data_IF_658616281968
#
_entry.id   IF_658616281968
#
_cell.length_a   1.000
_cell.length_b   1.000
_cell.length_c   1.000
_cell.angle_alpha   90.00
_cell.angle_beta   90.00
_cell.angle_gamma   90.00
#
_symmetry.space_group_name_H-M   'P 1'
#
loop_
_entity.id
_entity.type
_entity.pdbx_description
1 polymer ?
#
# COMPACT_ATOMS: atom_id res chain seq x y z
N UNK A 1 9.47 -10.86 -0.86
CA UNK A 1 9.86 -11.73 -1.43
C UNK A 1 10.49 -11.33 -3.30
N UNK A 2 11.36 -11.94 -3.59
CA UNK A 2 12.12 -11.29 -4.64
C UNK A 2 12.10 -12.54 -6.28
N UNK A 3 11.04 -13.54 -6.06
CA UNK A 3 11.61 -14.73 -7.13
C UNK A 3 9.88 -15.03 -7.93
N UNK A 4 8.73 -14.73 -7.54
CA UNK A 4 8.10 -15.58 -8.04
C UNK A 4 7.18 -14.86 -9.40
N UNK A 5 7.05 -13.27 -9.19
CA UNK A 5 6.42 -12.66 -10.03
C UNK A 5 7.68 -12.11 -11.19
N UNK A 6 8.91 -12.15 -11.14
CA UNK A 6 9.74 -11.42 -11.46
C UNK A 6 10.17 -12.05 -13.21
N UNK A 7 9.48 -13.46 -13.27
CA UNK A 7 9.41 -14.11 -14.47
C UNK A 7 8.75 -13.28 -15.36
N UNK A 8 7.96 -12.13 -15.32
CA UNK A 8 7.24 -11.65 -16.06
C UNK A 8 7.82 -10.40 -16.43
N UNK A 9 9.12 -9.64 -16.06
CA UNK A 9 9.76 -8.87 -16.14
C UNK A 9 9.93 -8.67 -18.04
N UNK A 10 9.40 -7.42 -18.23
CA UNK A 10 9.74 -7.20 -20.03
C UNK A 10 8.16 -7.84 -20.82
N UNK A 11 6.94 -8.16 -20.06
CA UNK A 11 5.99 -8.20 -20.86
C UNK A 11 5.37 -7.07 -21.25
N UNK A 12 4.80 -7.32 -22.43
CA UNK A 12 3.82 -5.92 -23.32
C UNK A 12 2.91 -5.18 -22.01
N UNK A 13 2.35 -6.16 -21.36
CA UNK A 13 0.91 -5.99 -20.67
C UNK A 13 1.42 -4.93 -18.69
N UNK A 14 3.13 -4.78 -18.89
CA UNK A 14 3.05 -4.49 -17.46
C UNK A 14 3.30 -2.80 -17.79
N UNK A 15 2.48 -2.39 -17.23
CA UNK A 15 2.44 -0.95 -16.80
C UNK A 15 3.85 -0.32 -15.97
N UNK A 16 4.19 -1.05 -15.54
CA UNK A 16 5.30 -0.50 -14.74
C UNK A 16 6.85 -1.76 -14.45
N UNK A 17 7.84 -1.92 -13.95
CA UNK A 17 8.43 -2.81 -13.65
C UNK A 17 8.27 -3.57 -12.20
N UNK A 18 8.44 -4.67 -12.30
CA UNK A 18 7.80 -5.16 -11.10
C UNK A 18 8.51 -5.19 -9.64
N UNK A 19 7.36 -4.86 -9.00
CA UNK A 19 7.71 -3.83 -7.59
C UNK A 19 8.05 -4.65 -6.44
N UNK A 20 9.65 -4.95 -6.05
CA UNK A 20 10.16 -5.24 -4.91
C UNK A 20 10.08 -4.63 -3.78
N UNK A 21 10.15 -3.38 -3.66
CA UNK A 21 10.04 -2.49 -2.45
C UNK A 21 8.47 -2.39 -1.77
N UNK A 22 8.24 -2.34 -0.81
CA UNK A 22 7.65 -2.15 0.00
C UNK A 22 6.91 -0.36 0.14
N UNK A 23 7.56 0.22 0.33
CA UNK A 23 7.43 1.82 0.10
C UNK A 23 6.89 2.24 -1.40
N UNK A 24 8.06 1.56 -2.35
CA UNK A 24 7.13 1.53 -3.48
C UNK A 24 5.56 1.17 -4.03
N UNK A 25 5.48 0.09 -3.33
CA UNK A 25 4.42 -1.00 -3.51
C UNK A 25 2.98 0.28 -3.21
N UNK A 26 3.34 1.24 -1.94
CA UNK A 26 2.32 1.74 -1.29
C UNK A 26 1.89 3.11 -2.41
N UNK A 27 3.03 3.17 -3.21
CA UNK A 27 3.11 4.48 -3.99
C UNK A 27 2.17 3.78 -5.16
N UNK A 28 1.98 3.20 -5.69
CA UNK A 28 1.57 2.39 -7.02
C UNK A 28 0.18 2.05 -6.14
N UNK A 29 -0.08 1.79 -5.29
CA UNK A 29 -1.35 1.81 -4.73
C UNK A 29 -2.27 3.05 -4.99
N UNK A 30 -1.74 3.97 -4.70
CA UNK A 30 -2.03 5.42 -3.92
C UNK A 30 -2.20 6.01 -5.60
N UNK A 31 -1.14 5.53 -6.08
CA UNK A 31 -1.23 6.41 -7.78
C UNK A 31 -2.55 5.31 -8.22
N UNK A 32 -2.90 4.25 -8.32
CA UNK A 32 -3.84 3.29 -8.70
C UNK A 32 -5.31 3.97 -8.02
N UNK A 33 -5.13 4.70 -7.21
CA UNK A 33 -6.62 5.34 -6.25
C UNK A 33 -6.49 6.54 -6.84
N UNK A 34 -5.45 7.50 -7.55
CA UNK A 34 -5.82 8.72 -8.41
C UNK A 34 -5.98 8.23 -10.10
N UNK A 35 -5.65 7.39 -10.22
CA UNK A 35 -6.26 6.66 -11.96
C UNK A 35 -7.77 6.05 -11.31
N UNK A 36 -7.90 5.91 -10.83
CA UNK A 36 -9.10 5.08 -10.36
C UNK A 36 -10.42 6.59 -10.32
N UNK A 37 -9.81 7.97 -9.74
CA UNK A 37 -10.64 8.97 -9.47
C UNK A 37 -10.58 10.07 -10.82
N UNK A 38 -9.43 9.50 -11.74
CA UNK A 38 -9.61 9.90 -12.80
C UNK A 38 -10.61 9.95 -13.62
N UNK A 39 -10.81 8.36 -13.70
CA UNK A 39 -11.57 6.90 -14.63
C UNK A 39 -13.46 8.19 -14.28
N UNK A 40 -13.43 8.40 -13.28
CA UNK A 40 -14.93 8.23 -12.38
C UNK A 40 -15.15 9.73 -13.36
N UNK A 41 -13.83 10.75 -12.69
CA UNK A 41 -14.26 12.12 -13.84
C UNK A 41 -14.30 12.04 -15.35
N UNK A 42 -13.98 10.83 -15.86
CA UNK A 42 -13.74 10.96 -17.27
C UNK A 42 -15.14 10.66 -17.67
N UNK A 43 -15.74 9.42 -16.86
CA UNK A 43 -17.31 8.58 -17.25
C UNK A 43 -18.23 9.83 -16.66
N UNK A 44 -18.29 10.53 -15.65
CA UNK A 44 -18.68 11.82 -15.73
C UNK A 44 -19.25 12.63 -16.21
N UNK A 45 -17.99 13.29 -17.14
CA UNK A 45 -18.07 13.95 -18.15
C UNK A 45 -18.39 13.48 -19.38
N UNK A 46 -18.18 12.33 -19.95
CA UNK A 46 -19.15 11.35 -21.07
C UNK A 46 -20.55 10.93 -21.02
N UNK A 47 -20.83 10.95 -19.35
CA UNK A 47 -22.55 10.18 -19.11
C UNK A 47 -22.67 8.64 -19.20
N UNK A 48 -20.75 8.27 -18.77
CA UNK A 48 -21.21 6.54 -18.86
C UNK A 48 -21.12 6.43 -17.65
N UNK A 49 -21.35 4.96 -17.26
CA UNK A 49 -21.44 4.00 -15.74
C UNK A 49 -19.91 3.78 -15.44
N UNK A 50 -19.36 2.88 -16.27
CA UNK A 50 -18.57 2.16 -16.42
C UNK A 50 -17.56 2.01 -17.01
N UNK A 51 -16.47 1.61 -17.57
CA UNK A 51 -15.24 1.36 -18.08
C UNK A 51 -15.64 0.90 -19.39
N UNK A 52 -16.81 -0.14 -19.62
CA UNK A 52 -17.50 -0.80 -20.94
C UNK A 52 -17.86 0.21 -21.82
N UNK A 53 -18.84 0.79 -21.00
CA UNK A 53 -19.67 1.90 -21.23
C UNK A 53 -18.57 3.35 -22.21
N UNK A 54 -17.67 3.63 -21.29
CA UNK A 54 -16.76 4.53 -21.66
C UNK A 54 -15.98 3.95 -23.10
N UNK A 55 -15.55 2.58 -22.91
CA UNK A 55 -14.89 1.70 -24.41
C UNK A 55 -15.67 2.43 -25.52
N UNK A 56 -16.80 1.36 -25.21
CA UNK A 56 -18.42 1.40 -25.98
C UNK A 56 -18.60 3.53 -26.83
N UNK A 57 -18.82 3.97 -25.98
CA UNK A 57 -18.69 5.53 -26.37
C UNK A 57 -17.58 5.76 -27.26
N UNK A 58 -15.79 5.82 -26.86
CA UNK A 58 -14.94 5.90 -27.31
C UNK A 58 -15.04 5.22 -28.77
N UNK A 59 -14.97 3.98 -28.95
CA UNK A 59 -15.25 3.52 -30.20
C UNK A 59 -16.28 4.05 -31.24
N UNK A 60 -17.22 4.68 -30.59
CA UNK A 60 -18.37 5.22 -31.60
C UNK A 60 -17.78 6.48 -32.36
N UNK A 61 -17.45 7.43 -31.34
CA UNK A 61 -16.85 8.48 -31.71
C UNK A 61 -16.03 9.18 -32.57
N UNK A 62 -14.81 8.26 -32.80
CA UNK A 62 -14.10 8.03 -34.43
C UNK A 62 -12.77 9.40 -34.23
N UNK A 63 -12.46 9.19 -32.95
CA UNK A 63 -11.68 10.98 -32.54
C UNK A 63 -10.73 11.03 -32.20
N UNK A 64 -9.88 10.15 -32.16
CA UNK A 64 -8.51 9.39 -32.40
C UNK A 64 -8.15 9.06 -30.59
N UNK A 65 -9.20 9.15 -29.44
CA UNK A 65 -9.35 8.86 -28.60
C UNK A 65 -9.15 7.01 -28.30
N UNK A 66 -8.01 6.97 -27.34
CA UNK A 66 -7.75 5.67 -27.22
C UNK A 66 -8.93 4.75 -26.22
N UNK A 67 -9.50 3.22 -26.22
CA UNK A 67 -10.23 2.85 -25.30
C UNK A 67 -9.15 2.50 -24.03
N UNK A 68 -9.86 2.69 -22.47
CA UNK A 68 -8.62 2.58 -21.46
C UNK A 68 -9.13 1.32 -20.87
N UNK A 69 -7.72 0.60 -21.01
CA UNK A 69 -7.58 -0.88 -20.30
C UNK A 69 -7.74 -0.95 -18.96
N UNK A 70 -7.90 -2.43 -19.18
CA UNK A 70 -7.91 -2.89 -17.42
C UNK A 70 -7.19 -3.18 -17.15
N UNK A 71 -7.00 -2.53 -15.49
CA UNK A 71 -5.90 -2.58 -14.92
C UNK A 71 -5.76 -3.65 -13.79
N UNK A 72 -4.66 -4.85 -13.70
CA UNK A 72 -5.05 -5.47 -12.72
C UNK A 72 -3.47 -6.03 -11.89
N UNK A 73 -3.89 -5.26 -10.65
CA UNK A 73 -2.94 -5.34 -9.51
C UNK A 73 -2.63 -6.41 -8.99
N UNK A 74 -1.82 -7.12 -9.19
CA UNK A 74 -1.01 -8.54 -8.74
C UNK A 74 -0.15 -8.14 -7.18
N UNK A 75 -0.59 -8.47 -5.90
CA UNK A 75 0.42 -8.89 -4.71
C UNK A 75 0.73 -10.05 -4.32
N UNK A 76 1.82 -10.58 -4.75
CA UNK A 76 1.99 -11.90 -4.69
C UNK A 76 2.25 -12.07 -2.83
N UNK A 77 2.60 -11.57 -1.57
CA UNK A 77 2.82 -11.54 -0.36
C UNK A 77 1.98 -10.30 0.02
N UNK A 78 0.81 -10.37 0.45
CA UNK A 78 0.05 -9.01 1.19
C UNK A 78 0.64 -8.82 2.90
N UNK A 79 0.81 -10.18 3.56
CA UNK A 79 2.31 -9.89 4.80
C UNK A 79 3.07 -8.88 4.94
N UNK A 80 3.83 -9.31 3.58
CA UNK A 80 5.07 -8.03 4.00
C UNK A 80 4.80 -6.36 3.99
N UNK A 81 3.29 -6.51 2.98
CA UNK A 81 2.83 -4.74 3.07
C UNK A 81 2.41 -4.57 4.00
N UNK A 82 1.32 -5.23 4.84
CA UNK A 82 1.25 -5.33 6.31
C UNK A 82 1.68 -5.02 7.15
N UNK A 83 3.28 -5.66 7.30
CA UNK A 83 3.89 -6.14 8.20
C UNK A 83 5.09 -4.24 8.28
N UNK A 84 5.00 -3.97 7.22
CA UNK A 84 5.69 -2.54 7.04
C UNK A 84 4.85 -1.32 6.75
N UNK A 85 3.93 -1.21 6.40
CA UNK A 85 2.79 -0.45 6.50
C UNK A 85 1.29 -0.70 6.50
N UNK A 86 0.94 -1.30 8.03
CA UNK A 86 -0.37 -1.72 8.10
C UNK A 86 -1.68 -0.73 7.65
N UNK A 87 -1.48 0.23 8.69
CA UNK A 87 -2.57 1.39 8.36
C UNK A 87 -2.47 1.95 6.78
N UNK A 88 -1.17 2.18 6.24
CA UNK A 88 -1.50 3.31 4.48
C UNK A 88 -1.89 1.75 3.34
N UNK A 89 -1.37 0.74 4.33
CA UNK A 89 -1.41 -0.71 3.17
C UNK A 89 -2.91 -1.32 3.14
N UNK A 90 -3.88 -1.18 4.55
CA UNK A 90 -4.96 -1.85 4.59
C UNK A 90 -6.02 -0.14 3.77
N UNK A 91 -5.70 0.70 4.37
CA UNK A 91 -6.90 1.92 3.91
C UNK A 91 -6.37 2.08 2.46
N UNK A 92 -5.27 1.89 1.85
CA UNK A 92 -5.40 2.07 0.05
C UNK A 92 -6.09 0.91 -0.92
N UNK A 93 -5.95 -0.05 0.11
CA UNK A 93 -6.69 -1.50 -0.34
C UNK A 93 -7.99 -1.56 -0.50
N UNK A 94 -8.60 -0.98 0.88
CA UNK A 94 -9.84 -1.42 1.23
C UNK A 94 -10.82 -0.28 0.49
N UNK A 95 -10.00 1.21 0.21
CA UNK A 95 -10.26 2.20 -0.92
C UNK A 95 -10.22 1.66 -2.70
N UNK A 96 -9.22 1.43 -2.84
CA UNK A 96 -9.33 0.32 -4.33
C UNK A 96 -10.92 -0.54 -4.24
N UNK A 97 -10.50 -1.52 -3.65
CA UNK A 97 -11.53 -2.53 -3.75
C UNK A 97 -12.81 -2.71 -3.27
N UNK A 98 -13.33 -1.00 -2.79
CA UNK A 98 -14.81 -0.35 -2.62
C UNK A 98 -15.15 0.24 -4.70
N UNK A 99 -14.34 0.43 -4.87
CA UNK A 99 -14.57 1.32 -5.99
C UNK A 99 -14.48 1.03 -7.58
N UNK A 100 -13.59 -0.56 -7.27
CA UNK A 100 -13.04 -1.13 -8.34
C UNK A 100 -13.93 -1.40 -9.58
N UNK A 101 -15.13 -1.68 -9.00
CA UNK A 101 -15.69 -2.37 -9.64
C UNK A 101 -16.47 -1.76 -11.16
N UNK A 102 -16.55 -0.48 -11.05
CA UNK A 102 -16.96 0.60 -12.25
C UNK A 102 -15.89 1.24 -13.30
N UNK A 103 -14.69 1.38 -12.85
CA UNK A 103 -13.48 1.53 -13.18
C UNK A 103 -12.10 0.26 -14.23
N UNK A 104 -12.61 -0.50 -13.77
CA UNK A 104 -12.10 -1.66 -14.74
C UNK A 104 -10.35 -2.07 -13.73
N UNK A 105 -10.21 -1.50 -12.79
CA UNK A 105 -9.18 -2.24 -11.74
C UNK A 105 -9.64 -2.68 -10.98
N UNK A 106 -9.01 -3.83 -10.87
CA UNK A 106 -8.89 -4.86 -10.06
C UNK A 106 -7.84 -5.55 -9.30
N UNK A 107 -8.13 -6.40 -8.09
CA UNK A 107 -6.62 -6.56 -6.87
C UNK A 107 -7.00 -8.19 -7.11
N UNK A 108 -5.75 -8.72 -7.11
CA UNK A 108 -5.31 -10.14 -7.07
C UNK A 108 -4.12 -9.88 -5.63
N UNK A 109 -5.06 -10.07 -4.53
CA UNK A 109 -4.17 -10.45 -3.09
C UNK A 109 -3.71 -12.10 -2.94
N UNK A 110 -2.51 -12.05 -2.77
CA UNK A 110 -1.90 -13.47 -2.36
C UNK A 110 -1.41 -13.00 -0.99
N UNK A 111 -1.19 -14.29 -0.12
CA UNK A 111 -0.57 -14.23 1.01
C UNK A 111 -0.29 -15.56 1.35
N UNK A 112 0.72 -16.24 2.11
CA UNK A 112 0.92 -17.40 2.83
C UNK A 112 0.90 -17.67 4.34
N UNK A 113 0.72 -16.44 4.71
CA UNK A 113 -0.04 -15.84 6.01
C UNK A 113 -0.88 -15.61 6.16
N UNK A 114 -1.89 -16.30 6.45
CA UNK A 114 -3.39 -16.25 6.91
C UNK A 114 -3.35 -16.04 8.38
N UNK A 115 -3.17 -14.53 8.83
CA UNK A 115 -3.80 -14.76 10.06
C UNK A 115 -4.60 -13.18 9.89
N UNK A 116 -4.83 -13.30 11.51
CA UNK A 116 -6.03 -11.73 11.29
C UNK A 116 -5.45 -10.41 11.38
N UNK A 117 -4.15 -10.44 12.16
CA UNK A 117 -3.18 -9.21 11.84
C UNK A 117 -3.07 -9.18 10.17
N UNK A 118 -3.32 -9.82 9.62
CA UNK A 118 -2.66 -9.81 7.86
C UNK A 118 -4.15 -9.76 7.11
N UNK A 119 -5.18 -10.48 7.46
CA UNK A 119 -6.82 -10.65 6.42
C UNK A 119 -7.53 -9.89 7.80
N UNK A 120 -7.35 -8.68 7.99
CA UNK A 120 -8.29 -7.91 8.87
C UNK A 120 -9.54 -8.20 8.96
N UNK A 121 -10.64 -7.24 9.63
CA UNK A 121 -12.30 -7.33 8.84
C UNK A 121 -12.20 -6.61 7.71
N UNK A 122 -11.87 -5.32 7.82
CA UNK A 122 -11.65 -4.51 6.59
C UNK A 122 -11.24 -5.15 5.42
N UNK A 123 -10.26 -5.78 5.57
CA UNK A 123 -9.83 -6.49 4.02
C UNK A 123 -10.93 -7.50 4.02
N UNK A 124 -11.28 -8.87 4.66
CA UNK A 124 -12.92 -9.45 4.47
C UNK A 124 -13.45 -8.97 3.99
N UNK A 125 -13.80 -7.43 4.36
CA UNK A 125 -15.44 -7.00 3.79
C UNK A 125 -15.56 -6.58 2.45
N UNK A 126 -14.28 -6.01 2.02
CA UNK A 126 -13.99 -5.34 0.89
C UNK A 126 -13.32 -6.51 -0.62
N UNK A 127 -12.79 -7.35 0.00
CA UNK A 127 -12.76 -9.16 -0.57
C UNK A 127 -13.60 -9.93 -0.39
N UNK A 128 -14.75 -9.84 -1.06
CA UNK A 128 -15.70 -11.15 -0.95
C UNK A 128 -15.36 -12.35 -1.73
N UNK A 129 -15.24 -12.28 -2.66
CA UNK A 129 -14.40 -13.57 -3.44
C UNK A 129 -13.15 -13.63 -3.18
N UNK A 130 -12.96 -14.87 -2.68
CA UNK A 130 -11.35 -15.57 -1.95
C UNK A 130 -11.36 -16.73 -2.22
N UNK A 131 -10.23 -17.11 -2.31
CA UNK A 131 -9.35 -18.79 -3.13
C UNK A 131 -9.00 -19.28 -1.75
N UNK A 132 -9.12 -20.21 -1.14
CA UNK A 132 -7.71 -20.77 -0.03
C UNK A 132 -7.80 -22.25 -0.33
N UNK A 133 -5.79 -22.14 -0.68
CA UNK A 133 -5.50 -23.47 -1.03
C UNK A 133 -5.02 -24.07 0.32
N UNK A 134 -4.73 -25.73 0.06
CA UNK A 134 -4.14 -26.08 1.81
C UNK A 134 -3.59 -25.90 2.75
N UNK A 135 -4.12 -25.37 3.48
CA UNK A 135 -3.92 -24.59 4.96
C UNK A 135 -3.02 -25.64 6.46
N UNK A 136 -2.98 -25.43 7.25
CA UNK A 136 -2.18 -26.37 8.85
C UNK A 136 -3.57 -26.27 9.38
N UNK A 137 -4.26 -25.64 9.53
CA UNK A 137 -5.26 -25.13 10.67
C UNK A 137 -6.52 -24.82 10.52
N UNK A 138 -7.77 -25.75 10.84
CA UNK A 138 -9.21 -24.65 11.38
C UNK A 138 -8.58 -23.45 11.41
N UNK A 139 -8.18 -22.68 12.12
CA UNK A 139 -8.01 -21.51 12.00
C UNK A 139 -7.56 -20.56 11.18
N UNK A 140 -6.90 -20.83 10.15
CA UNK A 140 -6.18 -20.50 9.07
C UNK A 140 -7.17 -20.56 8.02
N UNK A 141 -7.80 -21.44 8.23
CA UNK A 141 -9.18 -22.03 6.90
C UNK A 141 -10.13 -20.80 7.35
N UNK A 142 -10.71 -20.85 8.53
CA UNK A 142 -11.52 -19.68 8.63
C UNK A 142 -11.21 -18.32 9.00
N UNK A 143 -9.36 -17.73 9.15
CA UNK A 143 -9.38 -16.77 8.92
C UNK A 143 -9.56 -15.99 7.10
N UNK A 144 -9.07 -17.22 6.15
CA UNK A 144 -9.64 -17.03 4.84
C UNK A 144 -11.09 -16.77 4.70
N UNK A 145 -11.87 -17.99 4.59
CA UNK A 145 -12.83 -18.64 4.05
C UNK A 145 -14.11 -18.15 5.60
N UNK A 146 -13.72 -17.77 6.66
CA UNK A 146 -14.69 -17.89 7.47
C UNK A 146 -15.53 -19.24 8.01
N UNK A 147 -14.67 -20.35 7.55
CA UNK A 147 -15.59 -21.41 7.65
C UNK A 147 -14.08 -22.64 7.35
N UNK A 148 -14.65 -23.78 8.01
CA UNK A 148 -13.43 -24.52 7.81
C UNK A 148 -13.35 -25.14 6.48
N UNK A 149 -12.13 -25.89 6.32
CA UNK A 149 -12.45 -27.03 4.93
C UNK A 149 -11.43 -27.15 4.35
N UNK A 150 -10.88 -26.07 3.99
CA UNK A 150 -9.44 -25.59 3.65
C UNK A 150 -7.98 -26.31 4.34
N UNK A 151 -8.37 -26.74 5.33
CA UNK A 151 -7.32 -27.72 6.19
C UNK A 151 -7.63 -28.95 5.86
N UNK A 152 -8.76 -29.27 5.22
CA UNK A 152 -8.26 -30.78 4.43
C UNK A 152 -8.28 -30.93 2.96
N UNK A 153 -7.75 -29.99 3.00
CA UNK A 153 -7.25 -29.99 1.51
C UNK A 153 -5.96 -30.78 0.70
N UNK A 154 -5.61 -31.60 0.12
CA UNK A 154 -4.62 -32.42 -0.51
C UNK A 154 -3.30 -31.25 -0.83
N UNK A 155 -3.17 -30.74 -0.93
CA UNK A 155 -2.50 -29.86 -1.33
C UNK A 155 -2.56 -29.66 -2.64
N UNK A 156 -1.40 -29.65 -3.41
CA UNK A 156 -0.76 -29.30 -4.89
C UNK A 156 -2.24 -29.29 -6.07
N UNK A 157 -2.53 -28.01 -5.63
CA UNK A 157 -2.95 -27.68 -6.21
C UNK A 157 -4.75 -27.30 -6.05
N UNK A 158 -4.98 -28.74 -4.96
CA UNK A 158 -6.41 -28.58 -4.48
C UNK A 158 -6.50 -27.15 -3.73
N UNK A 159 -8.15 -26.49 -3.80
CA UNK A 159 -8.27 -25.60 -3.46
C UNK A 159 -9.85 -25.41 -2.83
N UNK A 160 -10.79 -24.37 -2.27
CA UNK A 160 -11.73 -23.75 -1.84
C UNK A 160 -12.07 -22.45 -2.61
N UNK A 161 -12.76 -22.41 -3.62
CA UNK A 161 -13.48 -20.96 -4.25
C UNK A 161 -14.99 -20.89 -3.41
N UNK A 162 -14.78 -19.31 -2.55
CA UNK A 162 -15.82 -18.82 -2.16
C UNK A 162 -15.93 -17.99 -3.51
N UNK A 163 -16.69 -17.51 -4.34
CA UNK A 163 -16.99 -16.54 -5.01
C UNK A 163 -18.48 -15.76 -4.33
N UNK A 164 -18.19 -14.36 -4.48
CA UNK A 164 -19.17 -13.53 -4.21
C UNK A 164 -20.70 -13.94 -4.59
N UNK A 165 -21.41 -13.86 -3.44
CA UNK A 165 -23.63 -14.21 -3.12
C UNK A 165 -22.93 -15.73 -3.42
N UNK A 166 -22.25 -16.35 -3.23
CA UNK A 166 -22.72 -17.99 -2.74
C UNK A 166 -22.26 -18.19 -1.40
N UNK A 167 -22.88 -18.92 -1.02
CA UNK A 167 -23.00 -19.32 0.39
C UNK A 167 -22.00 -20.33 1.11
N UNK A 168 -21.85 -21.22 0.28
CA UNK A 168 -20.80 -22.63 0.10
C UNK A 168 -19.51 -22.27 -0.87
N UNK A 169 -18.20 -22.70 -0.26
CA UNK A 169 -17.29 -22.60 -1.34
C UNK A 169 -17.41 -23.60 -2.06
N UNK A 170 -17.01 -23.83 -3.32
CA UNK A 170 -16.92 -24.85 -4.50
C UNK A 170 -15.30 -25.75 -4.26
N UNK A 171 -15.58 -26.59 -4.42
CA UNK A 171 -13.66 -27.25 -4.21
C UNK A 171 -13.25 -27.27 -5.54
N UNK A 172 -12.15 -26.92 -6.22
CA UNK A 172 -11.84 -27.29 -7.63
C UNK A 172 -10.52 -27.57 -7.22
N UNK A 173 -9.95 -27.68 -8.60
CA UNK A 173 -8.26 -28.77 -8.49
C UNK A 173 -7.76 -27.28 -9.52
N UNK A 174 -6.76 -26.88 -9.31
CA UNK A 174 -6.01 -25.89 -9.87
C UNK A 174 -5.15 -26.30 -10.83
N UNK A 175 -5.25 -25.72 -12.21
CA UNK A 175 -4.33 -26.15 -13.25
C UNK A 175 -2.80 -25.80 -12.41
N UNK A 176 -2.43 -26.90 -13.19
CA UNK A 176 -0.53 -27.27 -12.78
C UNK A 176 -0.23 -26.71 -13.79
N UNK A 177 0.54 -25.82 -14.21
CA UNK A 177 1.72 -25.46 -14.99
C UNK A 177 3.19 -25.30 -14.86
N UNK A 178 4.17 -25.56 -15.41
CA UNK A 178 5.14 -25.79 -14.78
C UNK A 178 6.05 -24.41 -15.66
N UNK A 179 7.42 -23.88 -14.75
CA UNK A 179 7.92 -22.68 -15.05
C UNK A 179 8.33 -22.84 -16.32
N UNK A 180 8.84 -23.73 -16.95
CA UNK A 180 9.02 -23.78 -18.27
C UNK A 180 8.11 -23.46 -19.50
N UNK A 181 6.41 -23.58 -19.23
CA UNK A 181 5.62 -23.31 -19.88
C UNK A 181 5.21 -21.82 -19.48
N UNK A 182 5.10 -21.64 -18.59
CA UNK A 182 5.44 -19.83 -18.33
C UNK A 182 6.30 -18.95 -18.80
N UNK A 183 7.54 -19.88 -18.92
CA UNK A 183 8.93 -19.22 -19.82
C UNK A 183 8.80 -19.03 -21.38
N UNK A 184 7.78 -20.05 -21.76
CA UNK A 184 7.78 -20.21 -23.41
C UNK A 184 6.58 -19.21 -23.66
N UNK A 185 5.40 -19.05 -22.72
CA UNK A 185 5.00 -17.96 -22.89
C UNK A 185 5.50 -16.94 -22.75
N UNK A 186 6.03 -16.34 -21.52
CA UNK A 186 6.55 -15.09 -21.52
C UNK A 186 7.65 -14.92 -22.78
N UNK A 187 8.45 -15.62 -23.22
CA UNK A 187 8.98 -15.38 -23.83
C UNK A 187 8.76 -14.80 -25.14
N UNK A 188 7.58 -16.49 -25.71
CA UNK A 188 6.92 -15.76 -26.84
C UNK A 188 6.06 -13.99 -27.10
N UNK A 189 5.57 -13.70 -25.82
CA UNK A 189 4.80 -12.28 -25.80
C UNK A 189 6.17 -11.14 -26.11
N UNK A 190 7.05 -11.17 -25.45
CA UNK A 190 8.06 -10.50 -25.57
C UNK A 190 8.68 -10.29 -27.11
N UNK A 191 9.33 -11.35 -27.24
CA UNK A 191 9.66 -11.57 -28.71
C UNK A 191 8.99 -10.75 -30.21
N UNK A 192 6.78 -11.09 -30.03
CA UNK A 192 6.47 -10.51 -31.02
C UNK A 192 5.25 -9.62 -30.47
N UNK A 193 5.94 -9.01 -29.45
CA UNK A 193 5.24 -7.28 -28.96
C UNK A 193 5.97 -6.60 -29.03
N UNK A 194 5.60 -5.24 -29.01
CA UNK A 194 6.62 -3.83 -28.60
C UNK A 194 6.87 -4.03 -27.11
N UNK A 195 8.53 -3.71 -26.90
CA UNK A 195 8.57 -3.66 -25.30
C UNK A 195 7.43 -2.80 -24.19
N UNK A 196 7.55 -2.93 -23.53
CA UNK A 196 6.36 -2.40 -22.24
C UNK A 196 7.01 -0.55 -22.47
N UNK A 197 5.77 0.48 -22.84
CA UNK A 197 5.94 1.53 -22.49
C UNK A 197 5.53 1.32 -20.90
N UNK A 198 6.86 1.73 -19.90
CA UNK A 198 6.71 1.94 -18.50
C UNK A 198 5.94 3.16 -17.95
N UNK A 199 4.79 3.32 -17.65
CA UNK A 199 4.57 4.57 -17.36
C UNK A 199 5.29 5.21 -15.93
N UNK A 200 6.17 6.09 -16.63
CA UNK A 200 6.94 6.75 -15.52
C UNK A 200 6.14 7.79 -14.53
N UNK A 201 5.09 8.08 -14.38
CA UNK A 201 3.90 8.83 -13.72
C UNK A 201 4.06 7.98 -12.80
N UNK A 202 3.39 6.60 -13.04
CA UNK A 202 3.48 6.08 -11.69
C UNK A 202 4.08 5.22 -10.38
N UNK A 203 5.98 5.73 -10.70
CA UNK A 203 7.06 5.25 -10.30
C UNK A 203 6.99 6.72 -9.83
N UNK A 204 7.12 7.91 -10.39
CA UNK A 204 7.72 8.85 -9.87
C UNK A 204 6.41 9.64 -9.22
N UNK A 205 4.51 9.16 -8.70
CA UNK A 205 4.25 9.54 -8.43
C UNK A 205 4.06 9.74 -6.63
N UNK A 206 4.31 11.19 -6.48
CA UNK A 206 4.09 11.81 -5.24
C UNK A 206 2.87 12.32 -5.57
N UNK A 207 1.86 11.60 -4.28
CA UNK A 207 0.80 12.19 -4.41
C UNK A 207 0.74 13.73 -4.29
N UNK A 208 -0.01 14.42 -5.85
CA UNK A 208 0.35 16.08 -5.79
C UNK A 208 -0.46 16.36 -4.88
N UNK A 209 -0.34 16.92 -3.92
CA UNK A 209 -1.38 17.83 -3.07
C UNK A 209 -2.08 18.77 -3.91
N UNK A 210 -3.03 17.90 -4.36
CA UNK A 210 -4.79 18.43 -4.37
C UNK A 210 -6.03 17.58 -3.58
N UNK A 211 -6.76 18.33 -3.21
CA UNK A 211 -7.75 18.20 -2.78
C UNK A 211 -8.04 17.21 -0.77
N UNK A 212 -6.65 16.85 -0.73
CA UNK A 212 -6.58 16.16 1.22
C UNK A 212 -5.56 17.07 1.36
N UNK A 213 -5.96 18.89 2.53
CA UNK A 213 -5.07 18.66 3.12
C UNK A 213 -4.26 17.66 4.47
N UNK A 214 -3.46 16.56 4.36
CA UNK A 214 -2.94 15.91 5.06
C UNK A 214 -1.15 16.82 4.21
N UNK A 215 -0.97 17.45 5.24
CA UNK A 215 -0.16 17.69 5.47
C UNK A 215 1.45 16.38 5.74
N UNK A 216 1.91 16.16 4.62
CA UNK A 216 3.08 15.14 5.22
C UNK A 216 4.03 16.50 5.50
N UNK A 217 3.69 17.34 6.33
CA UNK A 217 4.74 17.78 7.38
C UNK A 217 4.84 16.69 7.78
N UNK A 218 6.02 15.74 8.69
CA UNK A 218 6.15 15.25 9.97
C UNK A 218 5.26 15.82 11.03
N UNK A 219 4.09 15.39 11.30
CA UNK A 219 3.34 16.50 12.03
C UNK A 219 4.59 17.38 13.11
N UNK A 220 4.59 18.12 13.00
CA UNK A 220 5.26 18.86 14.61
C UNK A 220 4.40 18.90 15.37
N UNK A 221 4.53 17.87 15.86
CA UNK A 221 3.91 17.48 17.18
C UNK A 221 3.25 18.90 17.84
N UNK A 222 2.07 19.20 18.16
CA UNK A 222 1.54 20.17 18.70
C UNK A 222 3.12 21.22 19.95
N UNK A 223 3.35 20.20 20.68
CA UNK A 223 3.99 20.45 21.90
C UNK A 223 5.69 20.69 21.26
N UNK A 224 6.02 20.53 19.88
CA UNK A 224 7.40 20.79 19.33
C UNK A 224 8.18 22.23 20.08
N UNK A 225 7.39 23.16 19.63
CA UNK A 225 8.19 24.91 20.08
C UNK A 225 7.97 24.67 21.32
N UNK A 226 7.13 24.03 21.89
CA UNK A 226 6.97 24.36 23.79
C UNK A 226 8.22 23.60 24.00
N UNK A 227 8.40 22.06 23.16
CA UNK A 227 9.53 20.86 24.12
C UNK A 227 11.06 21.57 23.65
N UNK A 228 11.02 22.58 22.23
CA UNK A 228 12.56 22.92 22.12
C UNK A 228 12.71 24.62 23.42
N UNK A 229 11.49 25.00 23.24
CA UNK A 229 11.77 26.20 24.35
C UNK A 229 11.80 25.52 25.82
N UNK A 230 11.31 25.11 26.11
CA UNK A 230 11.41 23.87 27.66
C UNK A 230 13.16 23.78 27.80
N UNK A 231 13.78 22.89 26.98
CA UNK A 231 15.04 22.51 26.82
C UNK A 231 16.37 24.08 26.88
N UNK A 232 15.65 24.47 26.01
CA UNK A 232 16.64 25.46 25.78
C UNK A 232 16.55 26.10 27.35
N UNK A 233 15.47 26.72 27.45
CA UNK A 233 15.50 27.40 29.27
C UNK A 233 16.27 27.00 30.57
N UNK A 234 15.63 25.14 30.02
CA UNK A 234 16.13 24.42 31.16
C UNK A 234 17.98 24.04 30.83
N UNK A 235 18.28 24.25 29.84
CA UNK A 235 19.71 23.31 29.50
C UNK A 235 19.93 22.55 29.68
N UNK A 236 18.81 21.28 29.33
CA UNK A 236 18.77 20.00 29.67
C UNK A 236 18.15 19.63 28.59
N UNK A 237 18.78 18.92 27.72
CA UNK A 237 17.48 18.09 26.78
C UNK A 237 17.77 16.15 27.22
N UNK A 238 16.36 16.50 27.57
CA UNK A 238 16.05 14.52 28.35
C UNK A 238 15.10 14.21 28.46
N UNK A 239 14.22 13.26 28.07
CA UNK A 239 13.20 12.75 27.96
C UNK A 239 12.19 13.53 28.97
N UNK A 240 13.25 12.66 30.26
CA UNK A 240 12.03 12.78 31.60
C UNK A 240 11.88 14.35 31.95
N UNK A 241 12.57 15.52 31.42
CA UNK A 241 12.43 16.75 31.35
C UNK A 241 11.11 17.40 30.91
N UNK A 242 10.90 16.54 29.44
CA UNK A 242 9.45 16.70 28.54
C UNK A 242 8.69 16.27 29.59
N UNK A 243 8.36 15.03 30.00
CA UNK A 243 7.74 14.26 30.72
C UNK A 243 7.03 15.15 31.40
N UNK A 244 7.98 15.98 32.23
CA UNK A 244 7.53 16.47 33.38
C UNK A 244 6.86 17.74 33.30
N UNK A 245 7.40 18.48 32.10
CA UNK A 245 6.82 19.80 31.49
C UNK A 245 5.52 20.07 30.93
N UNK A 246 5.77 19.14 30.32
CA UNK A 246 4.25 18.87 28.76
C UNK A 246 3.77 17.61 29.54
N UNK A 247 3.82 16.82 30.54
CA UNK A 247 2.82 15.78 30.95
C UNK A 247 2.39 14.75 30.00
N UNK A 248 3.63 14.75 29.27
CA UNK A 248 3.51 13.50 27.84
C UNK A 248 4.04 12.38 28.56
N UNK A 249 3.42 11.42 27.67
CA UNK A 249 4.13 9.91 27.63
C UNK A 249 5.60 9.60 26.71
N UNK A 250 6.29 8.87 27.45
CA UNK A 250 7.61 8.52 27.12
C UNK A 250 7.75 8.29 25.93
N UNK A 251 7.02 7.68 25.17
CA UNK A 251 6.99 7.30 23.17
C UNK A 251 6.90 8.75 22.82
N UNK A 252 5.85 9.58 23.27
CA UNK A 252 6.08 11.43 22.37
C UNK A 252 7.14 11.93 23.05
N UNK A 253 7.62 11.94 24.10
CA UNK A 253 8.71 13.05 24.58
C UNK A 253 9.99 12.26 23.84
N UNK A 254 10.12 10.88 23.47
CA UNK A 254 11.24 10.36 22.98
C UNK A 254 11.28 10.37 21.36
N UNK A 255 10.29 10.68 21.32
CA UNK A 255 10.17 11.03 19.44
C UNK A 255 9.98 12.83 19.62
N UNK A 256 10.09 13.43 19.92
CA UNK A 256 10.43 14.98 20.22
C UNK A 256 12.02 15.16 20.12
N UNK A 257 12.45 14.81 21.15
CA UNK A 257 13.86 14.54 21.23
C UNK A 257 14.87 13.74 19.85
N UNK A 258 14.11 12.75 19.50
CA UNK A 258 14.52 12.14 17.66
C UNK A 258 14.52 13.56 16.88
N UNK A 259 13.12 14.47 16.83
CA UNK A 259 12.99 15.25 16.03
C UNK A 259 14.11 16.23 15.82
N UNK A 260 14.00 16.86 17.04
CA UNK A 260 15.19 17.81 17.68
C UNK A 260 16.57 17.26 17.08
N UNK A 261 17.04 16.39 17.67
CA UNK A 261 18.20 15.72 16.70
C UNK A 261 18.05 15.63 15.13
N UNK A 262 17.33 15.14 14.42
CA UNK A 262 16.90 15.38 13.12
C UNK A 262 17.52 16.98 12.83
N UNK A 263 16.63 17.55 13.34
CA UNK A 263 16.81 19.13 13.04
C UNK A 263 17.92 19.95 13.48
N UNK A 264 18.73 19.33 14.04
CA UNK A 264 20.31 19.57 14.69
C UNK A 264 20.05 20.83 15.95
N UNK A 265 18.80 20.43 16.23
CA UNK A 265 18.52 21.54 17.68
C UNK A 265 19.34 20.50 18.80
N UNK A 266 19.38 19.36 18.58
CA UNK A 266 20.50 18.41 19.82
C UNK A 266 21.45 17.65 19.36
N UNK A 267 22.41 17.30 19.70
CA UNK A 267 23.72 16.19 19.47
C UNK A 267 22.72 14.88 19.66
N UNK A 268 23.87 14.01 19.19
CA UNK A 268 23.21 12.22 18.86
C UNK A 268 23.47 12.03 20.66
N UNK A 269 22.68 10.93 20.77
CA UNK A 269 22.64 9.60 21.58
C UNK A 269 23.72 9.72 22.63
N UNK A 270 24.20 9.80 23.73
CA UNK A 270 25.86 9.54 24.32
C UNK A 270 25.52 8.67 25.43
N UNK A 271 24.69 7.55 25.52
CA UNK A 271 24.26 6.82 26.28
C UNK A 271 23.78 7.13 27.84
N UNK A 272 24.48 7.83 28.46
CA UNK A 272 23.95 8.06 30.00
C UNK A 272 23.89 9.48 30.50
N UNK A 273 24.00 10.95 29.41
CA UNK A 273 23.68 12.00 30.13
C UNK A 273 22.31 12.74 28.71
N UNK A 274 22.04 13.82 29.86
CA UNK A 274 21.09 14.73 28.45
C UNK A 274 21.78 15.17 27.29
N UNK A 275 20.88 15.20 26.19
CA UNK A 275 21.85 15.29 24.75
C UNK A 275 22.29 16.80 24.98
N UNK A 276 23.50 16.69 24.04
CA UNK A 276 24.06 18.67 24.11
C UNK A 276 22.96 19.06 23.01
N UNK A 277 22.66 20.39 23.46
CA UNK A 277 22.05 21.56 22.82
C UNK A 277 22.96 22.24 21.81
N UNK A 278 22.46 22.16 20.55
CA UNK A 278 23.32 22.54 19.72
C UNK A 278 23.24 23.88 19.18
N UNK A 279 21.71 24.34 19.45
CA UNK A 279 21.45 26.04 18.71
C UNK A 279 21.68 26.57 20.38
N UNK A 280 22.05 28.18 20.16
CA UNK A 280 22.18 29.11 21.07
C UNK A 280 20.21 29.73 21.08
N UNK A 281 19.89 30.32 22.32
CA UNK A 281 18.50 30.71 22.42
C UNK A 281 18.16 32.15 21.67
N UNK A 282 19.26 32.98 21.15
CA UNK A 282 19.00 33.76 20.19
C UNK A 282 18.92 33.82 18.73
N UNK A 283 19.88 32.11 18.72
CA UNK A 283 18.90 31.30 17.25
C UNK A 283 17.85 30.75 17.01
N UNK A 284 17.34 30.33 18.38
CA UNK A 284 16.06 29.73 18.39
C UNK A 284 14.84 30.52 18.27
N UNK A 285 15.25 31.97 18.79
CA UNK A 285 14.49 32.86 18.63
C UNK A 285 14.02 33.71 17.15
N UNK A 286 15.36 33.50 16.70
CA UNK A 286 15.10 33.96 15.45
C UNK A 286 14.67 33.04 14.27
N UNK A 287 14.41 31.63 14.38
CA UNK A 287 13.71 30.52 13.54
C UNK A 287 13.00 30.16 13.99
N UNK A 288 11.84 30.12 15.03
CA UNK A 288 11.13 29.44 15.44
C UNK A 288 10.05 30.34 16.41
N UNK A 289 10.33 31.76 17.00
CA UNK A 289 9.56 32.25 17.17
C UNK A 289 9.10 33.68 16.46
N UNK A 290 8.48 33.10 15.88
CA UNK A 290 7.58 34.13 14.70
C UNK A 290 5.94 33.87 14.91
#
# INVERSE_FOLDING_TARGET
KRVELNIYNGTPHLLIPIVTDTSQAIKVLNWAISEMEKRFKIFAETGVRNLDGYNEYVRNINNDTEPLPYIIIVIDELADLMLSSPVKAEESLCRLAQMTRATGIHLIIATQRPSVDIITGSIKVNFPSRIAFAVSTQVDSRTILDINGAEKLLGNGDMLFSPVGVSKPIRAQGAFVVEKEIRNVVSYLIKHSPSPEYEQEVLEYKKSKGLMQETEEEEEDELFNDAVSIIINNKQASISILQRKLRIGYTRAARLIDVMEKKRIVGPYDGRNPRKILISNEEYLSKYDK
#
